data_IF_081706718110
#
_entry.id   IF_081706718110
#
_cell.length_a   1.000
_cell.length_b   1.000
_cell.length_c   1.000
_cell.angle_alpha   90.00
_cell.angle_beta   90.00
_cell.angle_gamma   90.00
#
_symmetry.space_group_name_H-M   'P 1'
#
loop_
_entity.id
_entity.type
_entity.pdbx_description
1 polymer ?
#
# COMPACT_ATOMS: atom_id res chain seq x y z
N UNK A 1 11.16 -12.74 5.72
CA UNK A 1 10.55 -11.27 5.06
C UNK A 1 8.99 -10.53 6.09
N UNK A 2 9.19 -9.73 6.53
CA UNK A 2 8.20 -9.44 7.22
C UNK A 2 7.10 -8.24 6.80
N UNK A 3 6.61 -8.49 5.92
CA UNK A 3 5.60 -8.03 5.33
C UNK A 3 4.99 -8.99 4.22
N UNK A 4 3.69 -8.74 3.64
CA UNK A 4 2.95 -9.79 2.92
C UNK A 4 2.88 -8.74 1.69
N UNK A 5 2.31 -9.72 0.49
CA UNK A 5 1.91 -8.52 -0.69
C UNK A 5 0.32 -7.91 -0.37
N UNK A 6 -0.25 -8.79 0.65
CA UNK A 6 -2.15 -7.93 0.77
C UNK A 6 -0.99 -6.76 1.45
N UNK A 7 -0.14 -6.29 2.03
CA UNK A 7 0.23 -5.21 3.08
C UNK A 7 0.77 -4.41 2.09
N UNK A 8 1.24 -4.91 1.16
CA UNK A 8 1.43 -4.32 -0.22
C UNK A 8 0.30 -3.31 -1.09
N UNK A 9 -0.27 -4.91 -1.30
CA UNK A 9 -1.76 -3.70 -1.71
C UNK A 9 -2.95 -3.16 -1.23
N UNK A 10 -2.56 -3.39 0.11
CA UNK A 10 -3.29 -2.04 0.76
C UNK A 10 -2.76 -0.67 0.77
N UNK A 11 -1.11 -0.27 0.60
CA UNK A 11 -0.64 0.61 0.51
C UNK A 11 -0.86 0.98 -0.53
N UNK A 12 -0.71 0.40 -1.99
CA UNK A 12 -1.25 1.25 -2.87
C UNK A 12 -2.59 1.98 -3.30
N UNK A 13 -3.53 1.03 -2.50
CA UNK A 13 -4.67 0.93 -2.70
C UNK A 13 -4.60 2.75 -2.01
N UNK A 14 -4.28 2.88 -0.76
CA UNK A 14 -4.22 4.21 0.16
C UNK A 14 -3.18 5.31 -0.54
N UNK A 15 -1.88 4.71 -1.52
CA UNK A 15 -1.45 5.82 -2.23
C UNK A 15 -2.47 6.03 -3.32
N UNK A 16 -3.12 5.74 -3.92
CA UNK A 16 -4.11 5.43 -5.19
C UNK A 16 -4.98 6.60 -4.98
N UNK A 17 -5.71 6.26 -3.93
CA UNK A 17 -7.29 6.89 -3.34
C UNK A 17 -6.49 8.39 -2.76
N UNK A 18 -5.71 8.23 -2.14
CA UNK A 18 -5.29 9.33 -1.19
C UNK A 18 -6.30 9.15 0.10
N UNK A 19 -6.43 8.26 0.19
CA UNK A 19 -7.86 8.21 1.47
C UNK A 19 -7.51 6.90 1.98
N UNK A 20 -7.47 6.38 3.50
CA UNK A 20 -7.84 5.71 4.62
C UNK A 20 -9.10 5.04 3.86
N UNK A 21 -10.25 5.86 3.94
CA UNK A 21 -11.86 5.38 3.74
C UNK A 21 -11.77 4.48 2.46
N UNK A 22 -11.53 5.48 1.29
CA UNK A 22 -11.25 5.06 0.00
C UNK A 22 -10.49 3.68 -0.44
N UNK A 23 -9.53 3.59 0.00
CA UNK A 23 -8.59 2.19 0.22
C UNK A 23 -9.64 1.23 0.70
N UNK A 24 -10.05 1.23 2.10
CA UNK A 24 -10.75 0.40 2.33
C UNK A 24 -11.59 -0.30 1.65
N UNK A 25 -12.82 1.06 0.99
CA UNK A 25 -13.82 0.51 0.10
C UNK A 25 -13.38 -0.60 -0.67
N UNK A 26 -12.21 0.24 -1.31
CA UNK A 26 -11.44 -0.76 -3.08
C UNK A 26 -11.19 -2.22 -2.89
N UNK A 27 -10.49 -2.03 -1.51
CA UNK A 27 -9.46 -4.10 -0.99
C UNK A 27 -10.75 -4.26 -0.20
N UNK A 28 -12.09 -3.76 -0.09
CA UNK A 28 -13.18 -4.25 0.89
C UNK A 28 -13.09 -5.13 2.25
N UNK A 29 -11.96 -4.22 2.90
CA UNK A 29 -11.21 -4.49 4.47
C UNK A 29 -11.82 -3.62 4.95
N UNK A 30 -11.25 -3.67 6.33
CA UNK A 30 -11.86 -2.44 7.44
C UNK A 30 -10.71 -0.93 7.47
N UNK A 31 -11.12 -0.23 7.85
CA UNK A 31 -10.20 1.22 7.84
C UNK A 31 -8.81 0.79 8.87
N UNK A 32 -9.19 0.15 10.17
CA UNK A 32 -7.95 -0.26 10.68
C UNK A 32 -7.22 -1.14 10.11
N UNK A 33 -7.67 -1.77 9.24
CA UNK A 33 -6.79 -2.87 8.57
C UNK A 33 -5.58 -2.27 7.32
N UNK A 34 -6.11 -1.07 7.09
CA UNK A 34 -5.18 -0.44 6.24
C UNK A 34 -4.03 0.21 6.86
N UNK A 35 -4.92 1.37 7.68
CA UNK A 35 -3.76 1.66 9.10
C UNK A 35 -2.71 1.26 9.33
N UNK A 36 -3.14 -0.41 10.46
CA UNK A 36 -2.28 -1.08 10.30
C UNK A 36 -1.01 -1.35 9.31
N UNK A 37 -1.87 -1.80 8.10
CA UNK A 37 -0.70 -2.36 7.22
C UNK A 37 0.49 -1.14 6.70
N UNK A 38 0.18 0.21 6.54
CA UNK A 38 1.01 1.08 6.23
C UNK A 38 1.87 1.60 7.53
N UNK A 39 1.06 1.16 9.23
CA UNK A 39 2.37 1.21 9.94
C UNK A 39 3.25 0.53 10.16
N UNK A 40 2.76 -1.18 9.76
CA UNK A 40 3.47 -1.91 9.44
C UNK A 40 4.65 -1.85 8.45
N UNK A 41 4.42 -1.61 7.46
CA UNK A 41 5.26 -0.79 6.16
C UNK A 41 6.42 -0.26 6.58
N UNK A 42 6.11 0.96 7.45
CA UNK A 42 6.18 1.86 7.76
C UNK A 42 7.80 1.64 8.94
N UNK A 43 7.34 0.97 9.46
CA UNK A 43 8.29 0.45 10.83
C UNK A 43 9.06 -0.39 10.18
N UNK A 44 8.73 -1.45 9.26
CA UNK A 44 9.25 -2.39 8.73
C UNK A 44 10.18 -1.79 7.65
N UNK A 45 10.36 -0.94 6.97
CA UNK A 45 11.17 -0.46 5.99
C UNK A 45 11.85 1.33 6.57
N UNK A 46 11.63 1.54 8.19
CA UNK A 46 12.37 2.69 8.43
C UNK A 46 11.95 3.84 7.41
N UNK A 47 11.26 3.86 6.91
CA UNK A 47 10.38 5.15 5.95
C UNK A 47 9.28 5.81 6.24
N UNK A 48 9.02 6.90 6.40
CA UNK A 48 7.81 7.44 6.33
C UNK A 48 7.16 7.64 5.35
N UNK A 49 5.92 7.22 4.76
CA UNK A 49 5.22 7.08 3.31
C UNK A 49 4.32 7.60 3.03
N UNK A 50 3.27 8.47 4.32
CA UNK A 50 2.43 9.11 3.90
C UNK A 50 2.76 11.00 4.61
N UNK A 51 1.99 10.95 4.93
CA UNK A 51 1.92 12.61 5.52
C UNK A 51 0.30 12.89 5.20
N UNK A 52 -0.18 12.86 6.65
CA UNK A 52 -1.41 12.72 7.08
C UNK A 52 -2.17 14.40 6.80
N UNK A 53 -3.20 14.54 6.35
CA UNK A 53 -3.60 15.80 6.66
C UNK A 53 -5.28 15.89 6.89
N UNK A 54 -5.54 16.53 7.90
CA UNK A 54 -7.03 16.55 8.45
C UNK A 54 -8.53 16.03 7.67
N UNK A 55 -8.89 17.17 6.73
CA UNK A 55 -9.70 16.85 6.26
C UNK A 55 -9.62 16.35 4.90
N UNK A 56 -8.28 16.29 4.93
CA UNK A 56 -7.65 16.34 2.96
C UNK A 56 -7.23 14.79 2.72
N UNK A 57 -7.20 13.67 3.65
CA UNK A 57 -6.62 12.54 3.58
C UNK A 57 -4.96 12.55 3.92
N UNK A 58 -4.82 11.80 2.52
CA UNK A 58 -2.79 11.52 2.92
C UNK A 58 -2.03 12.04 1.33
N UNK A 59 -1.18 12.37 1.41
CA UNK A 59 -0.45 12.31 0.55
C UNK A 59 1.17 11.54 0.50
N UNK A 60 1.48 11.08 -0.20
CA UNK A 60 2.70 10.49 -0.20
C UNK A 60 3.85 11.48 -0.06
N UNK A 61 5.10 11.24 0.94
CA UNK A 61 6.04 11.48 0.82
C UNK A 61 7.41 11.55 0.02
N UNK A 62 8.56 11.98 -0.57
CA UNK A 62 9.17 11.55 -1.29
C UNK A 62 9.08 10.03 -1.56
N UNK A 63 10.40 9.12 -0.16
CA UNK A 63 10.33 8.21 0.37
C UNK A 63 8.85 7.41 -0.31
N UNK A 64 7.96 7.99 -0.03
CA UNK A 64 6.51 7.30 -0.40
C UNK A 64 6.28 7.00 -1.92
N UNK A 65 6.45 8.41 -2.47
CA UNK A 65 6.62 8.10 -4.33
C UNK A 65 7.53 6.90 -4.86
N UNK A 66 8.47 6.74 -4.50
CA UNK A 66 9.74 5.42 -4.44
C UNK A 66 9.31 4.24 -4.06
N UNK A 67 8.53 4.28 -2.71
CA UNK A 67 8.41 2.91 -2.68
C UNK A 67 6.89 2.42 -3.39
N UNK A 68 5.89 3.35 -3.98
CA UNK A 68 5.09 3.05 -4.50
C UNK A 68 5.13 2.43 -5.97
N UNK A 69 7.07 3.06 -6.71
CA UNK A 69 6.85 2.03 -7.84
C UNK A 69 7.43 0.95 -7.40
N UNK A 70 8.18 0.66 -6.68
CA UNK A 70 8.73 -0.44 -6.26
C UNK A 70 7.30 -1.36 -6.02
N UNK A 71 6.45 -1.11 -5.27
CA UNK A 71 5.10 -1.50 -4.26
C UNK A 71 4.83 -2.26 -5.71
N UNK A 72 4.11 -1.39 -6.87
CA UNK A 72 3.80 -1.24 -8.47
C UNK A 72 4.18 -2.59 -9.12
N UNK A 73 5.90 -2.27 -9.14
CA UNK A 73 6.82 -3.59 -10.08
C UNK A 73 6.38 -4.98 -9.48
N UNK A 74 6.36 -4.83 -8.28
CA UNK A 74 6.12 -6.12 -7.13
C UNK A 74 4.82 -6.89 -7.62
N UNK A 75 3.63 -5.77 -7.43
CA UNK A 75 2.68 -6.66 -7.54
C UNK A 75 2.10 -7.04 -8.68
N UNK A 76 2.78 -6.45 -10.11
CA UNK A 76 2.85 -6.67 -11.31
C UNK A 76 3.49 -8.09 -11.46
N UNK A 77 4.54 -8.32 -10.77
CA UNK A 77 5.40 -9.45 -10.87
C UNK A 77 4.80 -10.83 -10.03
N UNK A 78 4.18 -10.43 -9.23
CA UNK A 78 3.56 -11.35 -8.52
C UNK A 78 1.94 -11.90 -9.43
N UNK A 79 1.51 -10.77 -10.11
CA UNK A 79 0.14 -11.33 -10.90
C UNK A 79 0.40 -12.47 -12.09
N UNK A 80 1.85 -11.94 -13.13
CA UNK A 80 2.78 -12.47 -13.65
C UNK A 80 2.77 -13.92 -13.58
N UNK A 81 3.55 -14.49 -12.25
CA UNK A 81 3.95 -15.65 -11.46
C UNK A 81 2.55 -16.40 -12.04
N UNK A 82 1.17 -15.46 -10.91
CA UNK A 82 -0.32 -16.30 -11.08
C UNK A 82 -0.32 -16.75 -12.42
N UNK A 83 -0.44 -15.71 -13.53
CA UNK A 83 -0.47 -16.26 -14.60
C UNK A 83 0.04 -17.33 -15.16
N UNK A 84 1.43 -17.40 -14.97
CA UNK A 84 1.95 -18.48 -15.65
C UNK A 84 1.97 -19.75 -14.68
N UNK A 85 1.34 -19.45 -13.87
CA UNK A 85 1.24 -20.87 -13.25
C UNK A 85 -0.27 -21.57 -13.64
N UNK A 86 -0.95 -20.78 -14.13
CA UNK A 86 -2.49 -21.35 -14.13
C UNK A 86 -2.83 -21.80 -15.78
N UNK A 87 -1.60 -21.06 -16.66
CA UNK A 87 -1.41 -21.41 -17.81
C UNK A 87 -0.77 -22.98 -17.98
#
# INVERSE_FOLDING_TARGET
MRFTLKQIGYFVAAAETGSITLAADRMNISQPSISSAIAVLEENFGIQMFIRHHAQGLSLTGEGRRFLAQARALLAQAEELQHAATE
#
